data_IF_240577944706
#
_entry.id   IF_240577944706
#
_cell.length_a   1.000
_cell.length_b   1.000
_cell.length_c   1.000
_cell.angle_alpha   90.00
_cell.angle_beta   90.00
_cell.angle_gamma   90.00
#
_symmetry.space_group_name_H-M   'P 1'
#
loop_
_entity.id
_entity.type
_entity.pdbx_description
1 polymer ?
#
# COMPACT_ATOMS: atom_id res chain seq x y z
N UNK A 1 -78.19 -9.74 35.99
CA UNK A 1 -76.96 -10.03 36.62
C UNK A 1 -75.99 -10.65 35.00
N UNK A 2 -75.03 -10.05 34.57
CA UNK A 2 -74.54 -10.56 33.43
C UNK A 2 -73.42 -11.24 33.50
N UNK A 3 -73.29 -12.36 33.38
CA UNK A 3 -71.62 -12.89 32.92
C UNK A 3 -71.55 -12.68 31.36
N UNK A 4 -70.30 -12.44 31.42
CA UNK A 4 -69.46 -11.97 29.75
C UNK A 4 -67.97 -12.65 30.42
N UNK A 5 -68.17 -13.60 29.32
CA UNK A 5 -66.93 -14.29 29.09
C UNK A 5 -65.80 -13.45 28.22
N UNK A 6 -64.80 -13.18 28.64
CA UNK A 6 -63.14 -12.05 27.94
C UNK A 6 -62.42 -13.36 27.83
N UNK A 7 -61.61 -13.99 26.71
CA UNK A 7 -60.14 -14.51 26.80
C UNK A 7 -59.22 -13.17 27.03
N UNK A 8 -57.95 -13.63 27.84
CA UNK A 8 -57.15 -12.96 27.55
C UNK A 8 -55.88 -13.69 27.04
N UNK A 9 -55.94 -12.82 25.56
CA UNK A 9 -54.19 -13.19 25.14
C UNK A 9 -53.20 -13.16 25.56
N UNK A 10 -52.10 -14.11 25.56
CA UNK A 10 -50.96 -14.47 26.26
C UNK A 10 -49.93 -13.38 24.97
N UNK A 11 -49.66 -12.23 25.52
CA UNK A 11 -48.87 -11.31 24.79
C UNK A 11 -47.16 -12.24 25.29
N UNK A 12 -46.28 -12.34 24.59
CA UNK A 12 -44.96 -12.54 25.13
C UNK A 12 -44.38 -11.35 25.22
N UNK A 13 -43.55 -11.25 26.23
CA UNK A 13 -42.75 -10.18 26.80
C UNK A 13 -41.72 -10.00 25.96
N UNK A 14 -41.53 -9.00 25.01
CA UNK A 14 -40.31 -8.23 24.15
C UNK A 14 -39.54 -8.01 25.40
N UNK A 15 -38.40 -8.38 25.35
CA UNK A 15 -36.83 -7.69 26.40
C UNK A 15 -37.04 -6.14 25.34
N UNK A 16 -36.70 -5.27 26.18
CA UNK A 16 -37.05 -4.21 26.22
C UNK A 16 -35.51 -3.32 25.37
N UNK A 17 -35.65 -2.92 24.60
CA UNK A 17 -34.14 -2.27 23.75
C UNK A 17 -34.21 -1.11 24.36
N UNK A 18 -33.11 -1.38 25.51
CA UNK A 18 -32.04 -0.02 26.26
C UNK A 18 -32.11 0.59 24.95
N UNK A 19 -32.52 1.62 25.08
CA UNK A 19 -31.92 2.83 23.61
C UNK A 19 -30.14 2.93 24.21
N UNK A 20 -29.28 2.58 23.91
CA UNK A 20 -28.07 2.91 23.91
C UNK A 20 -27.75 3.82 23.46
N UNK A 21 -27.70 5.00 24.30
CA UNK A 21 -27.72 6.38 24.00
C UNK A 21 -26.52 6.31 22.73
N UNK A 22 -26.52 6.08 21.39
CA UNK A 22 -25.72 6.88 20.31
C UNK A 22 -25.24 8.61 21.12
N UNK A 23 -23.77 8.43 21.68
CA UNK A 23 -23.37 9.60 22.43
C UNK A 23 -22.16 10.30 20.72
N UNK A 24 -22.89 11.24 21.21
CA UNK A 24 -23.16 12.13 19.43
C UNK A 24 -21.34 12.22 19.59
N UNK A 25 -20.81 11.17 18.50
CA UNK A 25 -19.29 11.17 18.40
C UNK A 25 -18.20 12.38 17.56
N UNK A 26 -18.09 13.20 18.18
CA UNK A 26 -17.16 14.49 17.79
C UNK A 26 -16.03 13.93 18.40
N UNK A 27 -15.05 14.25 17.18
CA UNK A 27 -13.80 14.16 17.68
C UNK A 27 -13.43 14.71 18.88
N UNK A 28 -12.22 14.20 19.55
CA UNK A 28 -11.73 14.71 20.66
C UNK A 28 -10.87 16.16 20.72
N UNK A 29 -11.57 16.95 20.11
CA UNK A 29 -10.13 18.24 19.70
C UNK A 29 -9.43 18.33 20.82
N UNK A 30 -8.26 17.73 20.48
CA UNK A 30 -6.91 17.59 21.64
C UNK A 30 -6.97 19.09 22.12
N UNK A 31 -7.07 20.72 21.52
CA UNK A 31 -7.39 21.82 22.26
C UNK A 31 -7.92 22.01 23.82
N UNK A 32 -8.80 21.05 23.68
CA UNK A 32 -9.37 21.51 25.29
C UNK A 32 -8.76 20.84 26.30
N UNK A 33 -8.20 20.07 25.87
CA UNK A 33 -7.43 19.12 26.98
C UNK A 33 -5.71 19.88 27.21
N UNK A 34 -5.47 21.15 26.60
CA UNK A 34 -4.35 21.30 26.97
C UNK A 34 -4.58 22.78 27.67
N UNK A 35 -3.66 22.59 28.56
CA UNK A 35 -3.37 24.37 29.25
C UNK A 35 -2.79 25.22 28.70
N UNK A 36 -3.60 26.04 29.18
CA UNK A 36 -3.60 27.36 28.02
C UNK A 36 -2.02 28.30 28.92
N UNK A 37 -1.32 27.63 29.99
CA UNK A 37 0.04 28.16 30.46
C UNK A 37 0.90 27.26 31.17
N UNK A 38 1.61 26.58 30.50
CA UNK A 38 2.16 25.11 31.03
C UNK A 38 3.32 25.67 31.98
N UNK A 39 3.46 26.67 32.64
CA UNK A 39 4.09 27.35 33.26
C UNK A 39 3.16 27.47 34.52
N UNK A 40 1.62 27.09 34.48
CA UNK A 40 1.03 27.45 35.61
C UNK A 40 0.15 25.83 36.17
N UNK A 41 0.45 25.32 35.26
CA UNK A 41 0.30 23.61 34.91
C UNK A 41 1.29 23.14 35.85
N UNK A 42 0.47 22.02 36.62
CA UNK A 42 1.08 21.19 37.29
C UNK A 42 1.69 19.76 37.01
N UNK A 43 2.70 19.16 37.23
CA UNK A 43 3.65 18.30 36.27
C UNK A 43 2.28 16.95 35.95
N UNK A 44 1.42 17.02 37.08
CA UNK A 44 0.39 15.77 36.88
C UNK A 44 -0.80 16.27 35.34
N UNK A 45 -0.97 17.71 35.68
CA UNK A 45 -1.97 17.83 34.70
C UNK A 45 -1.15 17.98 33.32
N UNK A 46 -0.02 18.06 32.98
CA UNK A 46 1.14 18.11 32.27
C UNK A 46 1.06 17.15 31.25
N UNK A 47 0.89 15.89 32.35
CA UNK A 47 1.08 14.66 31.61
C UNK A 47 -0.02 13.90 31.19
N UNK A 48 -1.26 14.21 31.78
CA UNK A 48 -2.55 13.71 31.39
C UNK A 48 -3.07 14.78 30.36
N UNK A 49 -2.41 16.27 30.04
CA UNK A 49 -2.53 16.57 28.35
C UNK A 49 -1.88 15.92 27.77
N UNK A 50 -0.58 15.37 27.89
CA UNK A 50 0.06 14.41 26.88
C UNK A 50 -0.83 13.38 26.50
N UNK A 51 -0.86 12.25 27.71
CA UNK A 51 -1.71 11.12 27.69
C UNK A 51 -3.12 11.46 26.65
N UNK A 52 -3.72 12.41 27.01
CA UNK A 52 -4.63 12.40 26.03
C UNK A 52 -4.59 13.39 24.65
N UNK A 53 -3.79 13.86 24.34
CA UNK A 53 -2.95 13.68 22.30
C UNK A 53 -2.46 12.55 22.24
N UNK A 54 -2.04 11.27 23.40
CA UNK A 54 -1.64 10.23 22.66
C UNK A 54 -2.38 9.40 22.26
N UNK A 55 -3.69 9.61 22.88
CA UNK A 55 -5.21 8.65 22.38
C UNK A 55 -5.76 10.02 21.79
N UNK A 56 -5.98 10.92 21.53
CA UNK A 56 -6.66 11.81 19.96
C UNK A 56 -6.00 11.84 19.15
N UNK A 57 -4.76 11.34 19.02
CA UNK A 57 -3.89 10.80 17.40
C UNK A 57 -3.76 8.56 17.39
N UNK A 58 -4.34 8.70 18.08
CA UNK A 58 -4.07 6.96 18.30
C UNK A 58 -2.72 6.99 17.84
N UNK A 59 -1.79 6.95 18.96
CA UNK A 59 0.00 6.81 19.07
C UNK A 59 -0.65 5.38 18.87
N UNK A 60 -0.78 4.72 20.36
CA UNK A 60 -0.11 3.60 20.96
C UNK A 60 -1.31 2.93 20.62
N UNK A 61 -2.50 3.04 19.47
CA UNK A 61 -3.66 2.24 19.22
C UNK A 61 -2.65 1.08 17.47
N UNK A 62 -2.84 0.02 17.45
CA UNK A 62 -2.91 -0.72 16.25
C UNK A 62 -3.28 0.20 14.82
N UNK A 63 -2.89 0.55 14.44
CA UNK A 63 -3.12 1.10 12.83
C UNK A 63 -4.20 0.05 12.40
N UNK A 64 -5.40 0.66 11.68
CA UNK A 64 -6.04 -0.10 10.62
C UNK A 64 -6.47 0.68 9.27
N UNK A 65 -5.84 0.18 8.13
CA UNK A 65 -6.48 0.88 6.87
C UNK A 65 -6.88 -0.40 6.09
N UNK A 66 -8.46 0.22 5.52
CA UNK A 66 -9.72 -0.93 5.28
C UNK A 66 -9.46 -0.34 3.75
N UNK A 67 -9.27 -1.31 2.54
CA UNK A 67 -8.97 -1.11 1.45
C UNK A 67 -10.33 -1.58 0.72
N UNK A 68 -10.72 -0.45 0.40
CA UNK A 68 -12.02 -1.01 -0.79
C UNK A 68 -12.40 -0.02 -1.44
N UNK A 69 -13.51 -0.49 -2.59
CA UNK A 69 -13.94 0.85 -3.42
C UNK A 69 -15.29 1.39 -3.48
N UNK A 70 -15.82 2.32 -3.42
CA UNK A 70 -17.32 2.11 -3.54
C UNK A 70 -18.16 1.91 -4.70
N UNK A 71 -19.25 1.18 -5.07
CA UNK A 71 -19.78 0.82 -6.75
C UNK A 71 -19.80 2.06 -7.40
N UNK A 72 -19.42 2.07 -8.73
CA UNK A 72 -19.54 3.43 -9.18
C UNK A 72 -20.85 3.77 -9.89
N UNK A 73 -22.02 2.21 -9.45
CA UNK A 73 -23.50 2.82 -10.20
C UNK A 73 -23.84 3.71 -8.71
N UNK A 74 -23.41 3.92 -7.82
CA UNK A 74 -24.12 4.71 -6.56
C UNK A 74 -23.66 6.17 -6.44
N UNK A 75 -23.14 6.67 -7.29
CA UNK A 75 -22.80 8.11 -7.89
C UNK A 75 -23.93 8.70 -8.12
N UNK A 76 -25.07 8.21 -7.64
CA UNK A 76 -26.34 9.17 -8.14
C UNK A 76 -26.36 10.86 -8.36
N UNK A 77 -26.76 10.76 -10.14
CA UNK A 77 -27.11 11.86 -10.50
C UNK A 77 -26.50 13.32 -10.42
N UNK A 78 -25.71 14.07 -11.07
CA UNK A 78 -25.76 15.10 -11.05
C UNK A 78 -26.05 14.67 -12.95
N UNK A 79 -27.54 15.03 -13.38
CA UNK A 79 -27.71 15.05 -14.99
C UNK A 79 -26.82 16.43 -15.92
N UNK A 80 -25.88 16.05 -16.48
CA UNK A 80 -25.71 17.23 -17.90
C UNK A 80 -25.52 15.74 -19.20
N UNK A 81 -26.93 16.28 -20.18
CA UNK A 81 -27.05 15.10 -21.01
C UNK A 81 -25.51 14.90 -21.80
N UNK A 82 -25.60 13.98 -22.89
CA UNK A 82 -24.62 14.18 -23.88
C UNK A 82 -24.85 14.95 -25.23
N UNK A 83 -23.98 15.91 -25.40
CA UNK A 83 -23.93 16.45 -26.42
C UNK A 83 -22.90 15.57 -27.80
N UNK A 84 -23.30 15.40 -28.24
CA UNK A 84 -22.62 14.51 -29.72
C UNK A 84 -21.25 15.79 -30.40
N UNK A 85 -20.34 15.27 -30.51
CA UNK A 85 -19.38 15.68 -31.30
C UNK A 85 -17.97 15.63 -31.30
N UNK A 86 -17.53 14.82 -31.54
CA UNK A 86 -15.67 15.24 -32.42
C UNK A 86 -14.52 14.57 -31.48
N UNK A 87 -13.87 14.07 -31.97
CA UNK A 87 -12.94 13.48 -31.55
C UNK A 87 -11.51 14.27 -31.75
N UNK A 88 -11.20 15.13 -30.54
CA UNK A 88 -9.62 16.16 -30.67
C UNK A 88 -9.17 15.75 -28.88
N UNK A 89 -8.41 15.46 -29.44
CA UNK A 89 -7.53 15.29 -27.61
C UNK A 89 -6.91 16.37 -27.26
N UNK A 90 -7.59 17.59 -26.77
CA UNK A 90 -6.66 18.04 -26.12
C UNK A 90 -6.53 17.84 -24.53
N UNK A 91 -5.72 17.86 -23.77
CA UNK A 91 -5.78 17.84 -22.69
C UNK A 91 -5.97 18.51 -21.98
N UNK A 92 -7.48 18.57 -20.93
CA UNK A 92 -8.48 19.76 -20.98
C UNK A 92 -8.30 19.60 -19.38
N UNK A 93 -7.64 21.26 -18.94
CA UNK A 93 -7.58 21.38 -17.39
C UNK A 93 -8.38 20.93 -16.50
N UNK A 94 -8.31 19.34 -16.53
CA UNK A 94 -8.85 18.73 -15.43
C UNK A 94 -8.23 18.66 -13.84
N UNK A 95 -6.71 19.13 -14.15
CA UNK A 95 -5.72 19.39 -12.91
C UNK A 95 -6.30 20.45 -12.63
N UNK A 96 -7.16 20.81 -11.64
CA UNK A 96 -7.66 21.66 -10.67
C UNK A 96 -8.74 21.61 -10.30
N UNK A 97 -9.01 21.89 -9.00
CA UNK A 97 -10.22 21.88 -8.18
C UNK A 97 -10.98 21.00 -7.82
N UNK A 98 -10.68 19.90 -7.26
CA UNK A 98 -11.31 18.74 -5.82
C UNK A 98 -10.42 17.97 -5.10
N UNK A 99 -9.75 19.55 -4.45
CA UNK A 99 -8.78 19.28 -3.09
C UNK A 99 -10.22 19.66 -1.96
N UNK A 100 -11.05 17.89 -1.48
CA UNK A 100 -11.07 18.41 -0.29
C UNK A 100 -10.47 18.28 0.73
N UNK A 101 -9.76 19.22 1.13
CA UNK A 101 -9.15 19.97 1.87
C UNK A 101 -9.23 18.95 3.45
N UNK A 102 -9.27 18.30 4.14
CA UNK A 102 -9.44 17.82 5.73
C UNK A 102 -10.24 19.02 5.87
N UNK A 103 -11.28 19.08 6.79
CA UNK A 103 -11.97 19.72 7.60
C UNK A 103 -11.23 20.94 8.18
N UNK A 104 -11.33 22.41 7.81
CA UNK A 104 -10.40 23.58 8.11
C UNK A 104 -9.94 23.94 9.67
N UNK A 105 -11.25 22.93 10.64
CA UNK A 105 -10.94 22.58 11.94
C UNK A 105 -9.20 21.22 12.38
N UNK A 106 -9.15 20.90 11.41
CA UNK A 106 -7.65 19.74 11.82
C UNK A 106 -6.92 20.22 11.34
N UNK A 107 -6.33 21.54 10.80
CA UNK A 107 -5.25 22.21 10.52
C UNK A 107 -4.85 23.50 11.91
N UNK A 108 -6.13 24.01 12.51
CA UNK A 108 -6.00 24.88 13.64
C UNK A 108 -5.67 23.94 14.55
N UNK A 109 -6.17 22.67 14.53
CA UNK A 109 -6.09 22.10 16.02
C UNK A 109 -4.32 21.30 15.83
N UNK A 110 -3.99 20.94 15.18
CA UNK A 110 -2.86 20.13 15.00
C UNK A 110 -1.71 21.30 14.55
N UNK A 111 -1.55 22.52 14.06
CA UNK A 111 -0.79 23.66 14.69
C UNK A 111 -1.43 24.69 15.79
N UNK A 112 -1.86 24.45 16.55
CA UNK A 112 -2.06 24.73 18.04
C UNK A 112 -1.35 23.37 19.43
N UNK A 113 -1.71 22.10 18.89
CA UNK A 113 -1.11 21.50 19.47
C UNK A 113 0.77 21.00 18.75
N UNK A 114 1.09 21.62 17.68
CA UNK A 114 2.68 21.83 17.32
C UNK A 114 3.36 22.83 18.22
N UNK A 115 2.23 23.86 18.05
CA UNK A 115 3.39 24.79 19.26
C UNK A 115 2.97 24.22 20.63
N UNK A 116 1.85 24.15 21.29
CA UNK A 116 1.94 23.75 22.61
C UNK A 116 3.08 22.45 22.83
N UNK A 117 3.18 21.63 21.93
CA UNK A 117 4.11 20.39 22.41
C UNK A 117 5.59 21.46 22.40
N UNK A 118 6.00 21.84 21.17
CA UNK A 118 7.00 22.59 21.13
C UNK A 118 7.54 23.77 22.12
N UNK A 119 6.49 24.23 22.86
CA UNK A 119 6.68 24.78 24.13
C UNK A 119 6.89 24.12 25.15
N UNK A 120 6.45 23.22 25.69
CA UNK A 120 6.61 21.96 26.59
C UNK A 120 8.24 21.27 26.91
N UNK A 121 8.42 21.13 25.71
CA UNK A 121 10.37 20.54 25.23
C UNK A 121 10.95 21.70 26.14
N UNK A 122 10.16 23.04 25.72
CA UNK A 122 11.37 24.39 25.72
C UNK A 122 11.36 24.63 27.12
N UNK A 123 10.24 24.55 27.95
CA UNK A 123 9.69 24.34 29.19
C UNK A 123 10.39 23.13 29.81
N UNK A 124 10.71 21.81 29.42
CA UNK A 124 11.28 20.96 30.23
C UNK A 124 12.94 20.90 30.06
N UNK A 125 12.96 21.34 28.87
CA UNK A 125 14.62 21.02 28.80
C UNK A 125 15.24 22.67 29.75
N UNK A 126 14.38 23.60 30.16
CA UNK A 126 14.72 24.41 31.43
C UNK A 126 14.52 23.98 32.74
N UNK A 127 13.42 23.55 33.25
CA UNK A 127 12.83 23.41 34.64
C UNK A 127 12.93 21.40 34.99
N UNK A 128 13.95 21.21 35.96
CA UNK A 128 14.18 19.86 35.89
C UNK A 128 13.17 18.97 36.68
N UNK A 129 11.89 19.74 36.90
CA UNK A 129 10.98 18.87 37.31
C UNK A 129 9.68 18.54 36.24
N UNK A 130 9.97 19.31 35.08
CA UNK A 130 9.58 18.56 33.70
C UNK A 130 10.20 18.14 32.56
N UNK A 131 11.57 17.86 33.20
CA UNK A 131 12.77 17.32 32.02
C UNK A 131 12.18 15.94 31.61
N UNK A 132 11.52 15.02 32.34
CA UNK A 132 11.22 13.48 31.81
C UNK A 132 10.01 13.49 31.08
N UNK A 133 9.50 14.74 30.77
CA UNK A 133 8.22 15.05 30.04
C UNK A 133 8.70 15.43 28.63
N UNK A 134 9.94 15.85 28.23
CA UNK A 134 10.46 16.26 26.70
C UNK A 134 10.35 15.06 25.56
N UNK A 135 10.92 13.73 26.07
CA UNK A 135 11.07 12.78 25.42
C UNK A 135 9.49 12.58 24.82
N UNK A 136 8.60 12.25 25.35
CA UNK A 136 7.31 12.34 25.37
C UNK A 136 6.68 13.33 24.19
N UNK A 137 6.61 14.58 24.71
CA UNK A 137 6.29 15.76 24.03
C UNK A 137 7.14 15.26 22.22
N UNK A 138 8.53 15.34 22.30
CA UNK A 138 9.13 15.21 20.74
C UNK A 138 8.90 14.10 20.76
N UNK A 139 8.44 12.93 21.42
CA UNK A 139 7.65 11.45 20.06
C UNK A 139 6.80 11.96 19.38
N UNK A 140 6.08 12.71 20.72
CA UNK A 140 3.95 13.22 19.96
C UNK A 140 4.66 14.32 18.93
N UNK A 141 5.52 15.28 18.80
CA UNK A 141 5.68 16.45 17.70
C UNK A 141 6.44 15.39 16.11
N UNK A 142 7.31 14.08 16.41
CA UNK A 142 7.74 13.57 15.31
C UNK A 142 6.63 13.02 14.64
N UNK A 143 5.31 12.06 15.29
CA UNK A 143 4.25 12.03 14.60
C UNK A 143 3.35 12.64 14.06
N UNK A 144 3.38 14.32 13.91
CA UNK A 144 2.90 15.17 14.12
C UNK A 144 3.56 15.93 12.91
N UNK A 145 4.57 15.56 12.36
CA UNK A 145 5.78 15.94 11.69
C UNK A 145 5.66 15.35 10.20
N UNK A 146 4.74 14.00 10.04
CA UNK A 146 4.71 13.19 8.98
C UNK A 146 4.66 11.84 9.21
N UNK A 147 4.28 10.74 8.24
CA UNK A 147 4.56 9.28 8.64
C UNK A 147 6.43 8.81 7.92
N UNK A 148 6.80 9.78 7.28
CA UNK A 148 8.40 9.88 6.84
C UNK A 148 8.97 10.19 8.25
N UNK A 149 8.61 10.75 9.28
CA UNK A 149 9.32 11.09 10.18
C UNK A 149 8.96 9.81 11.50
N UNK A 150 7.72 9.96 11.62
CA UNK A 150 7.37 8.65 12.74
C UNK A 150 8.28 7.58 12.39
N UNK A 151 8.41 7.56 14.17
CA UNK A 151 9.08 5.96 13.97
C UNK A 151 8.50 4.55 13.69
N UNK A 152 9.15 3.23 14.59
CA UNK A 152 8.35 1.72 14.34
C UNK A 152 6.45 2.21 14.28
N UNK A 153 5.98 1.72 13.48
CA UNK A 153 4.40 1.78 13.52
C UNK A 153 3.89 0.58 13.28
N UNK A 154 3.29 -0.29 13.74
CA UNK A 154 2.50 -1.62 13.26
C UNK A 154 1.21 -1.11 12.50
N UNK A 155 0.65 -1.39 11.20
CA UNK A 155 -0.82 -1.28 11.03
C UNK A 155 -0.91 -2.65 10.35
N UNK A 156 -2.42 -2.84 10.26
CA UNK A 156 -3.42 -3.78 9.94
C UNK A 156 -3.98 -3.13 8.29
N UNK A 157 -3.61 -4.23 7.60
CA UNK A 157 -4.29 -3.72 6.38
C UNK A 157 -5.25 -4.56 5.87
N UNK A 158 -6.61 -4.62 6.02
CA UNK A 158 -8.09 -5.21 5.19
C UNK A 158 -8.38 -4.99 4.55
N UNK A 159 -8.68 -6.07 3.35
CA UNK A 159 -8.61 -6.10 1.97
C UNK A 159 -11.02 -6.89 1.75
N UNK A 160 -10.82 -5.77 1.17
CA UNK A 160 -12.81 -5.90 0.74
C UNK A 160 -12.94 -5.86 -0.53
N UNK A 161 -13.96 -6.92 -1.24
CA UNK A 161 -14.00 -6.92 -2.43
C UNK A 161 -16.01 -6.45 -2.22
N UNK A 162 -16.26 -6.20 -1.71
CA UNK A 162 -17.82 -5.97 -1.19
C UNK A 162 -17.87 -4.60 -2.33
N UNK A 163 -19.44 -4.93 -3.32
CA UNK A 163 -19.92 -4.34 -4.29
C UNK A 163 -21.26 -3.55 -3.74
N UNK A 164 -21.44 -4.06 -2.24
CA UNK A 164 -22.67 -3.62 -2.14
C UNK A 164 -22.58 -2.34 -0.48
N UNK A 165 -21.75 -1.75 -1.02
CA UNK A 165 -21.58 -0.58 -0.12
C UNK A 165 -20.28 -0.47 0.89
N UNK A 166 -20.00 0.33 1.68
CA UNK A 166 -19.00 0.61 3.27
C UNK A 166 -18.62 -0.98 3.56
N UNK A 167 -17.50 -1.76 3.72
CA UNK A 167 -17.58 -2.34 4.92
C UNK A 167 -17.60 -2.51 6.56
N UNK A 168 -19.01 -3.39 6.87
CA UNK A 168 -19.40 -3.13 8.23
C UNK A 168 -18.43 -3.87 9.27
N UNK A 169 -17.41 -4.68 9.09
CA UNK A 169 -17.07 -5.69 10.00
C UNK A 169 -15.51 -6.05 8.92
N UNK A 170 -15.08 -6.22 10.12
CA UNK A 170 -13.57 -7.07 9.67
C UNK A 170 -13.12 -8.13 9.09
N UNK A 171 -14.62 -8.60 9.49
CA UNK A 171 -15.28 -10.38 9.40
C UNK A 171 -15.01 -10.16 7.66
N UNK A 172 -15.80 -9.35 7.13
CA UNK A 172 -15.70 -9.22 5.50
C UNK A 172 -14.56 -9.73 4.46
N UNK A 173 -13.49 -8.90 5.44
CA UNK A 173 -12.12 -8.72 5.16
C UNK A 173 -11.86 -10.63 4.07
N UNK A 174 -11.45 -9.96 3.14
CA UNK A 174 -10.67 -11.32 2.31
C UNK A 174 -9.34 -11.46 2.12
N UNK A 175 -8.90 -10.33 3.08
CA UNK A 175 -7.51 -10.85 3.33
C UNK A 175 -7.02 -9.82 4.59
N UNK A 176 -5.98 -10.33 5.21
CA UNK A 176 -5.80 -9.45 6.20
C UNK A 176 -4.09 -9.23 6.43
N UNK A 177 -3.54 -8.06 6.61
CA UNK A 177 -2.15 -8.64 6.95
C UNK A 177 -1.64 -7.27 7.27
N UNK A 178 -0.34 -7.86 8.70
CA UNK A 178 0.14 -6.96 9.51
C UNK A 178 1.37 -5.90 8.97
N UNK A 179 1.81 -5.48 8.88
CA UNK A 179 2.60 -4.75 8.46
C UNK A 179 3.44 -3.85 9.27
N UNK A 180 4.81 -3.98 9.56
CA UNK A 180 5.44 -2.87 10.22
C UNK A 180 6.13 -2.01 9.29
N UNK A 181 5.67 -0.88 9.17
CA UNK A 181 6.78 0.64 9.23
C UNK A 181 7.89 0.62 9.94
N UNK A 182 9.15 1.39 9.87
CA UNK A 182 9.80 1.80 10.64
C UNK A 182 10.05 3.20 9.70
N UNK A 183 10.97 4.14 10.89
CA UNK A 183 11.42 5.80 10.24
C UNK A 183 12.16 5.31 9.94
N UNK A 184 12.16 6.29 8.44
CA UNK A 184 12.81 6.47 6.99
C UNK A 184 14.26 6.77 7.89
N UNK A 185 15.21 5.88 8.18
CA UNK A 185 17.03 5.96 8.11
C UNK A 185 17.60 5.72 6.62
N UNK A 186 18.40 6.63 6.58
CA UNK A 186 19.23 6.94 5.42
C UNK A 186 18.05 6.91 4.06
N UNK A 187 18.18 6.35 3.02
CA UNK A 187 17.57 6.17 1.76
C UNK A 187 16.94 4.69 1.87
N UNK A 188 16.63 4.29 2.82
CA UNK A 188 15.36 2.88 2.87
C UNK A 188 14.45 3.01 2.64
N UNK A 189 14.11 3.76 1.18
CA UNK A 189 12.34 4.32 1.01
C UNK A 189 11.66 3.00 1.17
N UNK A 190 11.99 2.06 0.53
CA UNK A 190 11.27 0.28 0.98
C UNK A 190 11.03 0.27 2.80
N UNK A 191 11.48 0.70 3.46
CA UNK A 191 11.16 0.70 4.66
C UNK A 191 9.76 1.12 5.52
N UNK A 192 9.09 1.54 4.66
CA UNK A 192 7.66 2.12 4.50
C UNK A 192 6.38 1.51 3.80
N UNK A 193 5.45 1.54 4.00
CA UNK A 193 4.38 1.06 3.05
C UNK A 193 4.20 2.37 1.75
N UNK A 194 4.08 2.59 0.58
CA UNK A 194 3.52 3.67 -0.21
C UNK A 194 2.45 3.31 -0.89
N UNK A 195 1.73 4.30 -0.66
CA UNK A 195 0.15 4.07 -1.29
C UNK A 195 -0.18 3.45 -2.32
N UNK A 196 0.38 2.98 -3.34
CA UNK A 196 -0.06 2.51 -4.44
C UNK A 196 0.42 0.71 -3.98
N UNK A 197 0.92 0.41 -2.78
CA UNK A 197 0.85 -1.36 -2.59
C UNK A 197 -0.23 -1.69 -2.19
N UNK A 198 -1.05 -1.05 -1.34
CA UNK A 198 -2.57 -1.50 -0.76
C UNK A 198 -3.45 -1.21 -2.13
N UNK A 199 -3.38 -0.43 -3.30
CA UNK A 199 -4.22 -0.47 -4.44
C UNK A 199 -3.90 -1.39 -4.87
N UNK A 200 -2.45 -1.94 -5.48
CA UNK A 200 -2.29 -2.81 -6.04
C UNK A 200 -2.54 -4.21 -5.59
N UNK A 201 -2.27 -4.32 -4.81
CA UNK A 201 -3.00 -5.89 -3.87
C UNK A 201 -4.67 -5.51 -4.10
N UNK A 202 -5.25 -4.81 -4.02
CA UNK A 202 -6.76 -5.44 -3.92
C UNK A 202 -7.17 -5.35 -5.44
N UNK A 203 -6.61 -4.81 -6.14
CA UNK A 203 -6.97 -4.85 -7.62
C UNK A 203 -6.33 -6.27 -8.12
N UNK A 204 -5.11 -7.06 -7.94
CA UNK A 204 -4.26 -8.17 -7.91
C UNK A 204 -5.70 -9.08 -7.28
N UNK A 205 -6.20 -8.51 -6.39
CA UNK A 205 -7.37 -9.81 -5.88
C UNK A 205 -8.16 -9.80 -6.28
N UNK A 206 -9.07 -8.94 -6.77
CA UNK A 206 -9.83 -8.38 -7.43
C UNK A 206 -10.16 -9.43 -9.31
N UNK A 207 -8.87 -9.30 -9.71
CA UNK A 207 -8.61 -9.58 -10.80
C UNK A 207 -8.90 -10.90 -11.13
N UNK A 208 -8.20 -12.00 -9.58
CA UNK A 208 -7.87 -13.51 -9.73
C UNK A 208 -9.22 -13.97 -9.15
N UNK A 209 -10.34 -13.26 -8.22
CA UNK A 209 -11.21 -13.65 -7.97
C UNK A 209 -11.87 -14.52 -8.50
N UNK A 210 -12.36 -14.23 -9.55
CA UNK A 210 -13.40 -15.18 -10.66
C UNK A 210 -12.47 -15.60 -11.58
N UNK A 211 -11.52 -15.47 -11.44
CA UNK A 211 -10.36 -16.33 -12.41
C UNK A 211 -10.33 -17.49 -12.03
N UNK A 212 -10.47 -18.60 -13.53
CA UNK A 212 -10.41 -19.97 -13.38
C UNK A 212 -8.35 -20.42 -13.13
N UNK A 213 -7.82 -19.65 -13.04
CA UNK A 213 -6.30 -19.57 -13.57
C UNK A 213 -5.65 -18.64 -12.39
N UNK A 214 -5.00 -19.19 -11.19
CA UNK A 214 -4.50 -18.72 -10.31
C UNK A 214 -2.97 -18.37 -9.69
N UNK A 215 -2.13 -17.59 -10.23
CA UNK A 215 -0.66 -17.35 -10.12
C UNK A 215 -0.02 -18.43 -8.89
N UNK A 216 0.62 -19.78 -9.36
CA UNK A 216 1.57 -20.46 -8.33
C UNK A 216 2.94 -19.67 -7.80
N UNK A 217 3.23 -18.93 -8.67
CA UNK A 217 4.45 -18.71 -8.73
C UNK A 217 4.49 -17.45 -8.49
N UNK A 218 4.88 -16.42 -7.90
CA UNK A 218 4.72 -14.96 -7.66
C UNK A 218 6.09 -14.54 -7.60
N UNK A 219 6.40 -13.44 -8.25
CA UNK A 219 7.74 -12.24 -7.58
C UNK A 219 7.43 -10.90 -7.66
N UNK A 220 7.43 -10.49 -6.12
CA UNK A 220 7.39 -9.26 -5.90
C UNK A 220 8.70 -8.68 -6.32
N UNK A 221 8.66 -7.41 -7.28
CA UNK A 221 9.96 -6.33 -7.22
C UNK A 221 10.14 -5.45 -6.33
N UNK A 222 10.93 -4.96 -5.75
CA UNK A 222 10.91 -3.91 -4.29
C UNK A 222 9.84 -3.95 -3.85
N UNK A 223 9.85 -4.70 -3.08
CA UNK A 223 8.37 -5.65 -2.12
C UNK A 223 8.93 -4.15 -0.77
N UNK A 224 9.71 -3.71 -0.86
CA UNK A 224 9.08 -2.31 0.59
C UNK A 224 9.11 -3.34 1.55
N UNK A 225 7.86 -3.12 2.12
CA UNK A 225 7.19 -3.89 3.14
C UNK A 225 6.72 -5.08 3.16
N UNK A 226 6.71 -5.42 2.10
CA UNK A 226 5.71 -6.59 1.79
C UNK A 226 4.29 -7.29 1.13
N UNK A 227 3.37 -5.59 1.31
CA UNK A 227 2.15 -5.95 1.44
C UNK A 227 1.65 -6.62 -0.02
N UNK A 228 1.74 -6.84 -0.98
CA UNK A 228 1.60 -6.75 -2.02
C UNK A 228 1.58 -8.33 -2.14
N UNK A 229 2.57 -8.89 -1.92
CA UNK A 229 2.42 -9.88 -1.93
C UNK A 229 2.26 -10.91 -0.80
N UNK A 230 2.29 -10.72 0.64
CA UNK A 230 2.12 -11.28 1.32
C UNK A 230 0.47 -11.10 1.03
N UNK A 231 -0.35 -9.76 0.68
CA UNK A 231 -1.71 -9.94 0.33
C UNK A 231 -2.30 -10.68 -0.78
N UNK A 232 -1.70 -11.04 -1.23
CA UNK A 232 -2.08 -11.67 -2.60
C UNK A 232 -2.06 -13.36 -1.76
N UNK A 233 -0.79 -13.93 -1.44
CA UNK A 233 -0.17 -15.28 -0.96
C UNK A 233 -1.56 -15.64 0.50
N UNK A 234 -1.66 -14.02 1.05
CA UNK A 234 -3.19 -14.35 2.25
C UNK A 234 -4.66 -14.78 1.48
N UNK A 235 -4.54 -14.26 0.77
CA UNK A 235 -5.62 -14.59 -0.32
C UNK A 235 -5.82 -15.97 -0.52
N UNK A 236 -4.79 -15.80 -1.54
CA UNK A 236 -4.31 -17.53 -2.06
C UNK A 236 -4.99 -18.95 -1.43
N UNK A 237 -4.54 -18.67 0.07
CA UNK A 237 -4.24 -19.77 0.83
C UNK A 237 -5.62 -19.82 1.50
N UNK A 238 -6.38 -18.34 1.73
CA UNK A 238 -7.95 -18.97 2.00
C UNK A 238 -8.89 -19.42 0.96
N UNK A 239 -8.58 -19.30 -0.22
CA UNK A 239 -9.03 -19.53 -1.46
C UNK A 239 -9.05 -21.12 -1.90
N UNK A 240 -7.72 -21.51 -1.08
CA UNK A 240 -7.18 -22.65 -1.73
C UNK A 240 -6.83 -23.57 -0.71
N UNK A 241 -7.36 -23.76 0.54
CA UNK A 241 -6.71 -24.38 1.66
C UNK A 241 -6.35 -25.73 1.26
N UNK A 242 -6.96 -26.45 -0.06
CA UNK A 242 -6.24 -28.06 0.12
C UNK A 242 -5.43 -28.14 -1.13
N UNK A 243 -5.04 -27.41 -1.85
CA UNK A 243 -4.38 -26.98 -2.66
C UNK A 243 -2.67 -26.58 -2.63
N UNK A 244 -1.64 -26.85 -2.93
CA UNK A 244 -0.47 -26.33 -2.77
C UNK A 244 -0.48 -24.87 -2.60
N UNK A 245 0.67 -24.61 -1.44
CA UNK A 245 0.57 -22.88 -1.35
C UNK A 245 1.27 -22.28 -2.49
N UNK A 246 0.63 -20.79 -2.96
CA UNK A 246 1.17 -20.40 -3.91
C UNK A 246 2.90 -20.15 -3.40
N UNK A 247 3.61 -20.37 -4.07
CA UNK A 247 5.29 -19.51 -3.73
C UNK A 247 5.20 -18.14 -4.17
N UNK A 248 5.39 -17.38 -2.98
CA UNK A 248 5.70 -16.14 -3.35
C UNK A 248 7.08 -15.44 -2.79
N UNK A 249 7.97 -15.22 -4.00
CA UNK A 249 9.38 -14.79 -3.51
C UNK A 249 9.14 -12.81 -3.40
N UNK A 250 9.61 -12.26 -2.17
CA UNK A 250 9.58 -11.17 -1.83
C UNK A 250 10.92 -10.74 -2.04
N UNK A 251 11.22 -9.56 -3.00
CA UNK A 251 12.35 -8.93 -2.96
C UNK A 251 12.60 -7.60 -3.50
N UNK A 252 14.02 -7.41 -2.38
CA UNK A 252 14.28 -5.94 -2.58
C UNK A 252 16.07 -5.96 -2.61
N UNK A 253 16.35 -5.09 -2.64
CA UNK A 253 18.37 -5.35 -2.84
C UNK A 253 18.56 -4.16 -1.59
N UNK A 254 17.86 -3.58 -0.96
CA UNK A 254 18.68 -2.87 0.78
C UNK A 254 18.27 -3.52 2.08
N UNK A 255 19.99 -3.50 2.60
CA UNK A 255 19.93 -4.40 3.56
C UNK A 255 18.78 -4.23 4.60
N UNK A 256 18.53 -2.97 4.78
CA UNK A 256 17.20 -2.51 6.36
C UNK A 256 15.93 -2.52 5.86
N UNK A 257 15.59 -2.92 4.10
CA UNK A 257 14.53 -2.84 3.88
C UNK A 257 14.42 -4.32 3.89
N UNK A 258 15.52 -5.14 3.53
CA UNK A 258 14.98 -6.72 3.83
C UNK A 258 15.06 -7.29 5.07
N UNK A 259 15.66 -6.15 5.76
CA UNK A 259 15.40 -6.86 7.55
C UNK A 259 14.02 -6.81 7.99
N UNK A 260 13.14 -5.61 7.31
CA UNK A 260 12.28 -5.35 7.80
C UNK A 260 11.30 -5.97 7.34
N UNK A 261 11.10 -6.41 5.87
CA UNK A 261 10.65 -7.25 4.77
C UNK A 261 10.35 -8.89 5.77
N UNK A 262 11.64 -9.78 6.10
CA UNK A 262 11.74 -10.38 6.70
C UNK A 262 10.69 -10.62 8.14
N UNK A 263 10.74 -9.70 9.06
CA UNK A 263 9.86 -9.32 10.09
C UNK A 263 8.43 -9.23 9.79
N UNK A 264 7.99 -8.83 8.58
CA UNK A 264 6.62 -8.84 7.85
C UNK A 264 6.45 -10.30 8.10
N UNK A 265 7.17 -10.79 7.40
CA UNK A 265 6.70 -11.99 6.52
C UNK A 265 6.67 -13.04 7.83
N UNK A 266 7.49 -12.24 8.94
CA UNK A 266 7.43 -13.69 9.95
C UNK A 266 5.94 -13.51 10.89
N UNK A 267 5.50 -12.08 10.99
CA UNK A 267 4.53 -11.60 11.62
C UNK A 267 3.39 -11.74 11.08
N UNK A 268 3.25 -12.96 9.91
CA UNK A 268 2.00 -13.15 9.55
C UNK A 268 1.79 -14.52 9.42
N UNK A 269 3.03 -14.88 9.12
CA UNK A 269 3.09 -16.88 9.43
C UNK A 269 2.30 -17.18 8.02
N UNK A 270 2.47 -16.64 6.77
CA UNK A 270 1.87 -17.20 5.36
C UNK A 270 2.82 -18.13 5.31
N UNK A 271 2.59 -19.40 4.33
CA UNK A 271 3.56 -20.58 3.93
C UNK A 271 3.78 -19.95 2.98
N UNK A 272 4.87 -20.70 2.39
CA UNK A 272 4.98 -20.41 0.80
C UNK A 272 5.67 -19.32 0.40
N UNK A 273 5.70 -18.29 1.25
CA UNK A 273 6.45 -16.85 1.19
C UNK A 273 7.86 -16.87 1.83
N UNK A 274 8.62 -16.43 0.81
CA UNK A 274 10.36 -15.88 1.47
C UNK A 274 10.70 -14.54 0.89
N UNK A 275 12.00 -14.57 1.63
CA UNK A 275 12.56 -13.33 1.25
C UNK A 275 13.51 -13.57 0.08
N UNK A 276 14.23 -12.82 -0.95
CA UNK A 276 15.47 -12.76 -1.68
C UNK A 276 15.96 -11.57 -1.92
N UNK A 277 17.24 -11.50 -2.14
CA UNK A 277 17.79 -10.57 -2.62
C UNK A 277 17.95 -10.14 -4.04
N UNK A 278 17.43 -9.13 -4.87
CA UNK A 278 17.12 -9.20 -6.15
C UNK A 278 18.05 -7.29 -6.59
N UNK A 279 18.81 -7.48 -6.91
CA UNK A 279 19.65 -6.48 -7.62
C UNK A 279 19.06 -6.22 -9.14
N UNK A 280 18.50 -5.37 -9.95
CA UNK A 280 17.92 -5.66 -11.16
C UNK A 280 19.03 -4.81 -11.63
N UNK A 281 20.15 -3.85 -10.88
CA UNK A 281 20.71 -3.38 -12.00
C UNK A 281 21.99 -4.52 -12.49
N UNK A 282 22.61 -5.28 -11.60
CA UNK A 282 23.01 -6.42 -11.43
C UNK A 282 22.79 -7.49 -12.82
N UNK A 283 20.94 -8.06 -13.13
CA UNK A 283 20.36 -8.69 -13.84
C UNK A 283 20.11 -7.88 -15.29
N UNK A 284 20.61 -6.73 -15.20
CA UNK A 284 20.72 -6.05 -16.23
C UNK A 284 21.83 -5.59 -16.68
N UNK A 285 22.72 -5.39 -16.23
CA UNK A 285 24.15 -5.82 -16.81
C UNK A 285 24.71 -6.67 -17.39
N UNK A 286 24.30 -8.07 -16.41
CA UNK A 286 24.48 -9.38 -16.68
C UNK A 286 23.94 -9.56 -17.97
N UNK A 287 22.79 -9.19 -18.42
CA UNK A 287 22.35 -9.88 -19.94
C UNK A 287 22.59 -8.65 -21.24
N UNK A 288 23.01 -7.27 -20.81
CA UNK A 288 23.79 -6.53 -21.79
C UNK A 288 25.00 -6.67 -21.72
N UNK A 289 26.01 -7.40 -21.21
CA UNK A 289 27.79 -8.07 -21.33
C UNK A 289 28.09 -6.02 -20.69
N UNK A 290 27.47 -5.53 -19.73
CA UNK A 290 27.67 -4.24 -19.20
C UNK A 290 29.16 -4.41 -17.89
N UNK A 291 30.12 -3.78 -17.98
CA UNK A 291 31.21 -3.65 -16.99
C UNK A 291 29.81 -4.05 -15.44
N UNK A 292 30.69 -4.33 -14.14
CA UNK A 292 30.13 -4.08 -12.81
C UNK A 292 30.84 -2.67 -12.84
N UNK A 293 30.35 -1.74 -12.92
CA UNK A 293 30.45 0.20 -12.31
C UNK A 293 29.97 0.08 -10.97
N UNK A 294 29.94 0.92 -10.17
CA UNK A 294 28.92 1.79 -9.21
C UNK A 294 28.09 2.42 -9.77
N UNK A 295 26.93 1.87 -8.56
CA UNK A 295 25.36 2.35 -8.83
C UNK A 295 25.20 3.51 -9.78
N UNK A 296 24.77 3.60 -11.04
CA UNK A 296 24.48 4.06 -11.97
C UNK A 296 23.48 4.99 -11.54
N UNK A 297 22.49 4.88 -10.35
CA UNK A 297 21.26 5.69 -9.75
C UNK A 297 21.86 6.50 -8.90
N UNK A 298 20.94 7.54 -8.52
CA UNK A 298 21.30 8.35 -7.54
C UNK A 298 19.83 8.01 -6.53
N UNK A 299 18.92 7.42 -6.99
CA UNK A 299 17.88 7.37 -6.42
C UNK A 299 17.44 5.87 -5.09
N UNK A 300 18.56 5.83 -4.88
CA UNK A 300 18.96 4.99 -3.58
C UNK A 300 20.87 4.91 -3.48
N UNK A 301 20.70 5.29 -2.12
CA UNK A 301 21.80 5.28 -1.46
C UNK A 301 21.90 3.84 -0.39
N UNK A 302 23.07 3.13 -0.86
CA UNK A 302 22.85 1.87 -0.05
C UNK A 302 23.92 1.52 1.52
N UNK A 303 23.74 0.99 2.33
CA UNK A 303 24.53 1.06 3.59
C UNK A 303 26.09 0.21 3.02
N UNK A 304 27.27 0.85 3.61
CA UNK A 304 28.95 0.58 3.26
C UNK A 304 28.81 -1.24 3.31
N UNK A 305 27.40 -1.66 4.47
CA UNK A 305 28.08 -2.94 4.28
C UNK A 305 26.82 -3.91 3.50
N UNK A 306 26.05 -3.23 2.75
CA UNK A 306 25.01 -3.81 2.31
C UNK A 306 25.19 -5.09 1.35
N UNK A 307 26.29 -6.03 1.03
CA UNK A 307 26.30 -7.10 0.34
C UNK A 307 26.16 -7.99 1.17
N UNK A 308 27.21 -7.32 2.31
CA UNK A 308 27.65 -8.23 3.59
C UNK A 308 26.04 -8.86 4.53
N UNK A 309 25.40 -7.73 4.81
CA UNK A 309 23.93 -7.42 5.50
C UNK A 309 23.21 -8.49 4.84
N UNK A 310 23.10 -8.72 3.29
CA UNK A 310 21.68 -8.89 2.44
C UNK A 310 22.25 -10.51 1.88
N UNK A 311 23.54 -10.84 2.24
CA UNK A 311 23.85 -12.15 1.69
C UNK A 311 23.10 -13.64 1.92
N UNK A 312 22.68 -12.99 3.62
CA UNK A 312 21.91 -13.66 4.26
C UNK A 312 20.53 -14.23 4.01
N UNK A 313 19.48 -13.63 3.06
CA UNK A 313 18.64 -13.86 2.13
C UNK A 313 18.87 -14.73 0.74
N UNK A 314 19.99 -14.46 0.38
CA UNK A 314 20.46 -15.35 -0.63
C UNK A 314 19.87 -14.75 -2.61
N UNK A 315 20.30 -14.83 -3.42
CA UNK A 315 20.02 -14.30 -4.50
C UNK A 315 18.64 -15.03 -5.08
N UNK A 316 17.81 -14.45 -6.08
CA UNK A 316 16.74 -15.14 -6.62
C UNK A 316 17.53 -15.65 -7.65
N UNK A 317 17.52 -17.04 -7.66
CA UNK A 317 17.92 -18.08 -8.98
C UNK A 317 17.56 -17.56 -10.37
N UNK A 318 18.53 -17.22 -11.18
CA UNK A 318 18.75 -16.72 -12.56
C UNK A 318 17.42 -17.73 -13.49
N UNK A 319 17.32 -19.36 -13.20
CA UNK A 319 16.65 -19.71 -14.04
C UNK A 319 15.23 -19.82 -13.76
N UNK A 320 14.74 -19.63 -12.73
CA UNK A 320 13.26 -19.85 -11.70
C UNK A 320 12.28 -18.66 -12.63
N UNK A 321 11.42 -19.43 -13.10
CA UNK A 321 10.18 -18.73 -13.62
C UNK A 321 9.46 -18.81 -13.12
N UNK A 322 8.48 -17.83 -13.01
CA UNK A 322 7.00 -17.48 -12.38
C UNK A 322 5.75 -16.59 -12.99
N UNK A 323 5.05 -17.09 -12.80
CA UNK A 323 3.59 -16.78 -13.66
C UNK A 323 3.28 -15.55 -13.51
N UNK A 324 3.02 -14.49 -12.38
CA UNK A 324 3.22 -13.11 -12.16
C UNK A 324 4.33 -12.78 -11.60
N UNK A 325 4.60 -11.22 -12.39
CA UNK A 325 5.54 -10.49 -11.83
C UNK A 325 5.01 -9.23 -10.69
N UNK A 326 5.19 -8.93 -9.56
CA UNK A 326 4.42 -7.52 -9.14
C UNK A 326 5.47 -6.53 -9.43
N UNK A 327 5.12 -4.78 -9.53
CA UNK A 327 5.82 -3.46 -8.85
C UNK A 327 4.92 -2.70 -8.13
N UNK A 328 4.97 -2.30 -7.37
CA UNK A 328 4.35 -1.15 -6.47
C UNK A 328 5.31 -0.18 -6.46
N UNK A 329 5.32 1.01 -7.07
CA UNK A 329 6.08 2.63 -7.25
C UNK A 329 7.39 2.55 -7.25
N UNK A 330 7.70 1.63 -7.87
CA UNK A 330 9.38 1.00 -8.05
C UNK A 330 10.01 1.89 -8.73
N UNK A 331 9.70 3.34 -9.67
CA UNK A 331 10.30 4.10 -10.87
C UNK A 331 10.95 5.23 -10.54
N UNK A 332 11.70 5.41 -9.72
CA UNK A 332 12.41 6.71 -9.12
C UNK A 332 13.38 7.04 -9.90
N UNK A 333 14.07 6.60 -11.37
CA UNK A 333 15.26 7.04 -12.12
C UNK A 333 14.08 6.30 -13.24
N UNK A 334 14.40 6.65 -14.67
CA UNK A 334 14.06 6.21 -16.18
C UNK A 334 15.03 4.93 -16.20
N UNK A 335 15.87 4.95 -15.50
CA UNK A 335 16.30 3.67 -15.98
C UNK A 335 16.04 2.67 -15.27
N UNK A 336 15.28 2.78 -13.94
CA UNK A 336 14.72 1.13 -13.16
C UNK A 336 13.73 0.54 -13.98
N UNK A 337 13.23 1.03 -15.47
CA UNK A 337 12.36 0.41 -15.89
C UNK A 337 13.36 -0.12 -17.08
N UNK A 338 14.27 0.28 -17.61
CA UNK A 338 14.84 -0.89 -18.56
C UNK A 338 15.40 -1.91 -17.49
N UNK A 339 16.35 -1.62 -16.77
CA UNK A 339 16.74 -2.98 -15.09
C UNK A 339 15.02 -4.04 -14.67
N UNK A 340 13.97 -3.68 -14.94
CA UNK A 340 12.59 -4.31 -14.12
C UNK A 340 11.96 -5.15 -15.85
N UNK A 341 12.39 -4.66 -16.84
CA UNK A 341 12.00 -4.92 -18.55
C UNK A 341 13.62 -6.30 -18.65
N UNK A 342 14.51 -6.21 -17.98
CA UNK A 342 15.41 -7.49 -18.37
C UNK A 342 15.56 -8.07 -17.03
N UNK A 343 14.75 -8.22 -16.18
CA UNK A 343 14.27 -8.75 -14.69
C UNK A 343 13.08 -9.36 -15.47
N UNK A 344 12.07 -9.03 -15.91
CA UNK A 344 11.06 -9.30 -16.33
C UNK A 344 11.38 -10.52 -17.23
N UNK A 345 11.68 -10.04 -18.09
CA UNK A 345 12.50 -10.94 -19.65
C UNK A 345 13.02 -12.31 -18.74
N UNK A 346 14.14 -12.25 -18.05
CA UNK A 346 14.71 -13.38 -17.00
C UNK A 346 13.55 -14.32 -16.55
N UNK A 347 12.69 -13.64 -16.09
CA UNK A 347 12.00 -14.27 -14.73
C UNK A 347 10.69 -14.43 -15.20
N UNK A 348 10.23 -13.94 -16.03
CA UNK A 348 8.75 -14.12 -16.12
C UNK A 348 8.60 -15.23 -16.99
N UNK A 349 7.75 -16.23 -16.81
CA UNK A 349 7.34 -17.45 -17.66
C UNK A 349 6.97 -17.26 -18.98
N UNK A 350 6.89 -18.00 -20.20
CA UNK A 350 6.14 -17.89 -21.29
C UNK A 350 4.89 -18.58 -21.15
N UNK A 351 4.38 -18.16 -22.08
CA UNK A 351 2.89 -18.59 -21.94
C UNK A 351 2.57 -20.02 -22.53
N UNK A 352 1.90 -21.08 -21.40
CA UNK A 352 1.90 -22.58 -21.51
C UNK A 352 0.27 -23.07 -21.91
N UNK A 353 0.38 -24.30 -21.56
CA UNK A 353 -0.97 -24.89 -21.96
C UNK A 353 -1.65 -24.84 -19.61
N UNK A 354 -0.66 -24.71 -19.15
CA UNK A 354 -0.81 -24.58 -17.93
C UNK A 354 -1.22 -23.26 -17.01
N UNK A 355 -0.50 -22.45 -17.48
CA UNK A 355 -0.55 -20.98 -17.72
C UNK A 355 -0.41 -19.93 -18.41
N UNK A 356 -1.53 -19.74 -19.15
CA UNK A 356 -1.36 -18.95 -20.81
C UNK A 356 -1.21 -17.49 -20.67
N UNK A 357 -1.06 -17.26 -19.27
CA UNK A 357 -1.28 -15.48 -19.29
C UNK A 357 -0.22 -15.05 -17.89
N UNK A 358 1.26 -15.57 -18.41
CA UNK A 358 1.98 -14.78 -17.06
C UNK A 358 2.02 -13.34 -17.72
N UNK A 359 2.26 -12.62 -16.93
CA UNK A 359 1.83 -10.71 -16.48
C UNK A 359 3.07 -10.33 -15.39
N UNK A 360 3.53 -9.02 -16.05
CA UNK A 360 4.20 -8.45 -15.53
C UNK A 360 2.80 -6.77 -14.68
N UNK A 361 2.58 -6.78 -13.40
CA UNK A 361 1.93 -5.80 -13.05
C UNK A 361 2.81 -4.55 -12.47
N UNK A 362 2.63 -3.09 -13.07
CA UNK A 362 3.07 -2.23 -12.79
C UNK A 362 2.23 -1.15 -12.37
N UNK A 363 2.43 -0.46 -10.85
CA UNK A 363 1.40 0.38 -10.22
C UNK A 363 2.13 1.63 -9.70
N UNK A 364 1.91 2.40 -11.03
CA UNK A 364 2.69 3.90 -10.37
C UNK A 364 2.05 5.07 -9.99
N UNK A 365 2.56 5.59 -8.92
CA UNK A 365 1.69 7.06 -8.96
C UNK A 365 2.04 8.27 -10.15
N UNK A 366 1.29 9.05 -10.70
CA UNK A 366 0.81 9.95 -11.38
C UNK A 366 1.53 11.22 -10.80
N UNK A 367 2.84 11.34 -10.91
CA UNK A 367 3.15 12.88 -10.50
C UNK A 367 3.79 13.76 -11.21
N UNK A 368 3.63 14.72 -11.07
CA UNK A 368 4.23 16.05 -12.17
C UNK A 368 5.73 15.87 -11.99
N UNK A 369 6.05 15.37 -11.33
CA UNK A 369 7.83 15.42 -10.62
C UNK A 369 8.65 14.51 -11.25
N UNK A 370 7.77 13.13 -11.85
CA UNK A 370 8.35 11.79 -12.33
C UNK A 370 7.74 11.61 -13.52
N UNK A 371 7.61 12.04 -14.37
CA UNK A 371 6.87 12.59 -15.93
C UNK A 371 8.15 11.30 -16.81
N UNK A 372 9.31 12.16 -16.32
CA UNK A 372 10.07 11.21 -17.47
C UNK A 372 10.32 9.61 -16.77
N UNK A 373 10.07 9.32 -15.68
CA UNK A 373 10.45 8.22 -15.07
C UNK A 373 9.24 7.46 -15.63
N UNK A 374 7.89 7.55 -15.61
CA UNK A 374 7.12 7.26 -16.19
C UNK A 374 6.54 7.32 -17.81
N UNK A 375 7.21 7.57 -18.83
CA UNK A 375 7.66 8.25 -19.61
C UNK A 375 8.20 6.81 -20.38
N UNK A 376 9.39 6.83 -19.42
CA UNK A 376 10.56 5.63 -19.15
C UNK A 376 10.01 4.36 -19.86
N UNK A 377 8.57 3.92 -18.81
CA UNK A 377 8.07 3.37 -19.27
C UNK A 377 7.01 2.67 -20.16
N UNK A 378 6.89 3.45 -21.06
CA UNK A 378 5.94 3.66 -22.16
C UNK A 378 6.83 3.23 -23.51
N UNK A 379 8.06 4.01 -23.23
CA UNK A 379 9.50 3.68 -24.61
C UNK A 379 10.15 2.20 -24.00
N UNK A 380 10.18 1.77 -23.04
CA UNK A 380 10.61 0.26 -22.63
C UNK A 380 9.52 -0.90 -22.90
N UNK A 381 8.61 -0.43 -22.19
CA UNK A 381 7.65 -1.67 -22.44
C UNK A 381 6.21 -1.43 -24.04
N UNK A 382 7.05 -0.77 -25.19
CA UNK A 382 6.61 -0.96 -25.74
C UNK A 382 6.53 -1.54 -27.13
N UNK A 383 5.55 -1.47 -28.52
CA UNK A 383 5.16 -2.40 -28.91
C UNK A 383 6.15 -3.34 -29.73
N UNK A 384 7.32 -2.49 -29.90
CA UNK A 384 8.13 -3.10 -30.89
C UNK A 384 9.46 -3.63 -29.59
N UNK A 385 9.13 -4.06 -28.25
CA UNK A 385 9.79 -4.66 -27.31
C UNK A 385 9.29 -6.36 -27.06
N UNK A 386 10.21 -6.67 -26.21
CA UNK A 386 9.89 -8.29 -26.13
C UNK A 386 8.56 -8.75 -25.62
N UNK A 387 8.87 -7.78 -24.56
CA UNK A 387 7.50 -7.25 -23.20
C UNK A 387 6.91 -6.31 -23.22
N UNK A 388 5.50 -6.11 -23.63
CA UNK A 388 4.80 -4.83 -23.88
C UNK A 388 3.66 -4.37 -22.95
N UNK A 389 3.14 -3.42 -22.73
CA UNK A 389 2.08 -3.44 -22.13
C UNK A 389 0.91 -3.68 -23.11
N UNK A 390 0.04 -4.41 -22.87
CA UNK A 390 -1.20 -4.50 -23.34
C UNK A 390 -2.64 -3.81 -22.64
N UNK A 391 -2.85 -3.59 -21.17
CA UNK A 391 -3.44 -3.04 -20.80
C UNK A 391 -3.25 -1.87 -19.89
N UNK A 392 -3.90 -0.87 -19.93
CA UNK A 392 -4.05 0.42 -18.66
C UNK A 392 -4.67 0.85 -18.60
N UNK A 393 -4.79 1.00 -17.33
CA UNK A 393 -6.07 1.82 -16.40
C UNK A 393 -5.46 2.29 -15.36
N UNK A 394 -6.30 3.85 -15.02
CA UNK A 394 -6.22 4.90 -13.93
C UNK A 394 -6.98 4.52 -12.85
N UNK A 395 -6.35 4.65 -12.00
CA UNK A 395 -7.15 4.49 -10.55
C UNK A 395 -6.85 5.30 -9.61
N UNK A 396 -7.76 5.86 -8.78
CA UNK A 396 -8.01 7.30 -7.93
C UNK A 396 -7.47 6.30 -6.94
N UNK A 397 -6.80 6.92 -5.83
CA UNK A 397 -6.11 6.54 -4.61
C UNK A 397 -5.53 7.59 -3.61
N UNK A 398 -4.95 7.47 -2.88
CA UNK A 398 -5.10 8.09 -1.58
C UNK A 398 -3.34 7.96 -1.40
N UNK A 399 -2.52 9.58 -1.08
CA UNK A 399 -1.29 8.97 -0.51
C UNK A 399 -1.08 9.90 1.15
N UNK A 400 -0.51 8.97 1.66
CA UNK A 400 -0.69 9.51 3.33
C UNK A 400 0.62 10.04 4.36
N UNK A 401 1.85 10.40 2.82
CA UNK A 401 3.20 10.57 4.05
C UNK A 401 2.92 11.92 4.71
N UNK A 402 1.51 12.52 5.02
CA UNK A 402 1.42 13.94 5.46
C UNK A 402 1.25 13.70 7.37
N UNK A 403 0.87 14.78 7.62
CA UNK A 403 0.66 14.21 9.50
C UNK A 403 -0.25 13.26 9.55
N UNK A 404 -0.15 12.79 10.58
CA UNK A 404 -1.25 11.67 11.50
C UNK A 404 -2.42 12.48 11.84
N UNK A 405 -3.69 12.67 10.60
CA UNK A 405 -4.94 13.33 11.23
C UNK A 405 -5.63 12.53 12.78
N UNK A 406 -6.01 13.44 13.55
CA UNK A 406 -6.96 12.80 14.36
C UNK A 406 -7.65 12.01 14.01
N UNK A 407 -8.17 10.97 15.26
CA UNK A 407 -9.45 10.11 15.39
C UNK A 407 -10.37 10.47 15.44
N UNK A 408 -11.05 10.38 13.84
CA UNK A 408 -12.35 10.66 13.55
C UNK A 408 -13.04 8.98 13.89
N UNK A 409 -14.08 9.25 15.08
CA UNK A 409 -15.06 7.79 15.21
C UNK A 409 -15.54 7.83 14.06
N UNK A 410 -15.66 8.02 12.61
CA UNK A 410 -15.96 7.43 11.79
C UNK A 410 -15.68 5.98 11.10
N UNK A 411 -16.85 5.31 11.22
CA UNK A 411 -16.95 4.17 10.92
C UNK A 411 -17.45 4.09 9.29
N UNK A 412 -17.14 3.06 7.78
CA UNK A 412 -15.72 3.00 8.00
C UNK A 412 -14.72 3.95 8.22
N UNK A 413 -13.56 3.82 8.57
CA UNK A 413 -12.24 4.24 8.40
C UNK A 413 -12.50 4.64 6.63
N UNK A 414 -12.17 5.63 6.34
CA UNK A 414 -12.20 6.24 5.07
C UNK A 414 -10.36 6.31 4.79
N UNK A 415 -10.12 6.44 3.99
CA UNK A 415 -8.86 6.29 3.05
C UNK A 415 -8.31 8.00 3.56
N UNK A 416 -7.47 8.13 4.58
CA UNK A 416 -6.69 9.58 4.67
C UNK A 416 -5.71 10.09 3.56
N UNK A 417 -5.25 11.05 3.15
CA UNK A 417 -4.21 11.77 2.34
C UNK A 417 -4.86 12.59 1.23
N UNK A 418 -3.45 12.79 0.69
CA UNK A 418 -3.68 13.68 -0.65
C UNK A 418 -4.10 12.62 -1.61
N UNK A 419 -4.81 13.15 -2.47
CA UNK A 419 -5.57 12.32 -3.64
C UNK A 419 -4.46 12.04 -4.92
N UNK A 420 -4.06 11.40 -5.06
CA UNK A 420 -3.10 10.57 -6.53
C UNK A 420 -3.46 9.62 -6.83
N UNK A 421 -3.40 10.12 -8.28
CA UNK A 421 -3.94 9.23 -9.56
C UNK A 421 -3.13 8.11 -9.70
N UNK A 422 -3.22 6.84 -9.67
CA UNK A 422 -2.15 5.91 -9.98
C UNK A 422 -1.82 5.14 -11.70
N UNK A 423 -1.39 4.82 -12.65
CA UNK A 423 -0.97 3.98 -13.33
C UNK A 423 -1.29 2.90 -13.21
N UNK A 424 -2.28 1.62 -13.70
CA UNK A 424 -1.80 0.20 -13.19
C UNK A 424 -1.46 0.24 -15.02
N UNK A 425 -0.11 -0.68 -15.25
CA UNK A 425 0.18 -1.27 -16.33
C UNK A 425 0.03 -3.15 -16.35
N UNK A 426 -0.67 -3.30 -16.90
CA UNK A 426 -0.29 -4.77 -16.94
C UNK A 426 0.75 -5.28 -18.83
N UNK A 427 2.04 -6.23 -18.29
CA UNK A 427 2.73 -6.19 -19.21
C UNK A 427 3.23 -7.89 -19.38
N UNK A 428 2.97 -7.96 -20.86
CA UNK A 428 2.81 -9.29 -21.45
C UNK A 428 4.04 -9.56 -22.28
N UNK A 429 4.04 -10.57 -22.80
CA UNK A 429 4.96 -11.43 -24.04
C UNK A 429 4.62 -10.96 -25.28
N UNK A 430 5.21 -10.34 -26.38
CA UNK A 430 4.79 -9.90 -27.56
C UNK A 430 4.91 -11.36 -28.76
N UNK A 431 3.86 -11.43 -29.37
CA UNK A 431 3.83 -12.36 -30.25
C UNK A 431 4.89 -12.82 -30.86
N UNK A 432 5.60 -11.85 -31.67
CA UNK A 432 7.01 -12.16 -32.28
C UNK A 432 8.11 -12.63 -31.28
N UNK A 433 7.99 -12.48 -29.82
CA UNK A 433 8.68 -12.79 -28.73
C UNK A 433 8.48 -14.63 -28.57
N UNK A 434 7.46 -15.18 -28.82
CA UNK A 434 7.06 -16.60 -28.47
C UNK A 434 7.37 -16.61 -30.34
N UNK A 435 7.32 -16.79 -30.98
CA UNK A 435 7.84 -17.09 -32.36
C UNK A 435 9.36 -17.74 -32.42
N UNK A 436 10.10 -16.83 -31.72
CA UNK A 436 11.78 -17.27 -32.10
C UNK A 436 12.18 -18.53 -31.41
N UNK A 437 11.26 -18.52 -30.64
CA UNK A 437 11.99 -20.15 -29.62
C UNK A 437 11.12 -21.64 -29.43
N UNK A 438 10.45 -20.80 -30.10
CA UNK A 438 9.84 -22.68 -31.11
C UNK A 438 10.53 -23.50 -31.57
N UNK A 439 10.90 -24.68 -31.69
CA UNK A 439 11.89 -25.60 -31.82
C UNK A 439 11.52 -25.87 -33.50
N UNK A 440 11.97 -25.30 -34.25
CA UNK A 440 11.95 -25.60 -36.09
C UNK A 440 11.91 -26.75 -36.16
N UNK A 441 10.69 -27.95 -35.81
CA UNK A 441 10.54 -29.22 -36.36
C UNK A 441 10.72 -29.11 -38.04
N UNK A 442 12.07 -28.67 -38.41
CA UNK A 442 11.67 -29.25 -39.67
C UNK A 442 13.28 -29.76 -40.05
N UNK A 443 13.16 -30.96 -39.95
CA UNK A 443 14.51 -31.71 -40.35
C UNK A 443 13.86 -32.55 -42.02
N UNK A 444 14.93 -31.78 -42.64
CA UNK A 444 15.21 -32.34 -44.14
C UNK A 444 14.60 -33.44 -44.30
N UNK A 445 13.74 -33.41 -45.14
CA UNK A 445 13.31 -34.96 -46.00
C UNK A 445 14.71 -35.23 -46.86
N UNK A 446 15.19 -36.11 -46.47
CA UNK A 446 16.19 -36.86 -47.58
C UNK A 446 15.34 -37.83 -48.07
N UNK A 447 14.68 -37.35 -49.64
CA UNK A 447 14.62 -38.02 -50.62
C UNK A 447 15.95 -39.19 -51.12
N UNK A 448 15.71 -40.00 -51.21
CA UNK A 448 16.10 -41.37 -52.48
C UNK A 448 15.53 -42.45 -52.14
#
# INVERSE_FOLDING_TARGET
MTTNSAQVSARSEQPDRSHAAVHDSYPLLPTQFLPSRIRHASLAQLKEALEKLYSAYAINEPREEWIWEPDPRHEISDSCEPTESGCQYEISDAVSLRAESDPPDDMFETQYVRTWLSALIQYGCKQTEAASLVDDAASLLVHLAGKAASGERWCTYYFFLSQDGPPQSRDEAVASIRIRDAALTEDALGIRTWGAAPYLTRRLIQQYADSRERPTKILELGAGTGLVGLGLASWLEKQQPRQAKALVTLTDHHANVLANLSENVTANGIGGVCVRRLDWQLVYNAKHQRPLSSNETLAQTLPQNNESLTARYGDVDAHVKFDLLVAADCIYDPQHASWIHAVAEQHLSRPSTDFPNPQLHLLIPIRATHLAELASVYDVFSAQSTLRIVHTTDLEGHDDFGPVSMCANSFPLRNKGSAVSYRHMIVEWTQASLAFNSPTSSGPAHGT
#
